data_IF_461660486755
#
_entry.id   IF_461660486755
#
_cell.length_a   1.000
_cell.length_b   1.000
_cell.length_c   1.000
_cell.angle_alpha   90.00
_cell.angle_beta   90.00
_cell.angle_gamma   90.00
#
_symmetry.space_group_name_H-M   'P 1'
#
loop_
_entity.id
_entity.type
_entity.pdbx_description
1 polymer ?
#
# COMPACT_ATOMS: atom_id res chain seq x y z
N UNK A 1 11.21 7.82 -12.43
CA UNK A 1 10.69 8.35 -11.15
C UNK A 1 10.52 7.38 -10.33
N UNK A 2 11.55 6.68 -9.24
CA UNK A 2 11.56 6.05 -8.48
C UNK A 2 10.42 6.12 -7.36
N UNK A 3 9.66 4.75 -7.29
CA UNK A 3 8.47 5.23 -6.56
C UNK A 3 9.22 4.87 -5.26
N UNK A 4 9.14 5.89 -4.10
CA UNK A 4 9.37 5.37 -2.57
C UNK A 4 8.17 5.04 -1.91
N UNK A 5 8.54 3.15 -1.61
CA UNK A 5 8.31 2.24 -0.79
C UNK A 5 7.94 2.71 0.39
N UNK A 6 6.67 2.66 1.57
CA UNK A 6 6.71 3.13 2.34
C UNK A 6 6.34 1.83 3.44
N UNK A 7 6.47 1.52 4.61
CA UNK A 7 5.88 0.59 5.63
C UNK A 7 4.54 0.18 5.23
N UNK A 8 4.38 -1.14 5.31
CA UNK A 8 3.26 -1.97 5.04
C UNK A 8 3.08 -1.88 4.02
N UNK A 9 3.71 -1.18 2.55
CA UNK A 9 3.53 -1.57 1.39
C UNK A 9 3.69 -3.00 0.47
N UNK A 10 2.91 -3.69 0.02
CA UNK A 10 3.38 -4.94 -0.38
C UNK A 10 4.02 -4.30 -1.87
N UNK A 11 4.73 -5.78 -1.54
CA UNK A 11 5.93 -5.91 -3.31
C UNK A 11 5.76 -7.16 -3.41
N UNK A 12 6.63 -7.33 -4.87
CA UNK A 12 7.59 -8.69 -5.32
C UNK A 12 8.43 -8.11 -5.93
N UNK A 13 9.75 -9.00 -6.14
CA UNK A 13 10.52 -8.77 -7.29
C UNK A 13 9.95 -8.64 -8.82
N UNK A 14 11.02 -8.30 -9.71
CA UNK A 14 10.13 -7.44 -10.66
C UNK A 14 10.47 -8.81 -11.39
N UNK A 15 11.46 -9.86 -10.83
CA UNK A 15 11.84 -10.55 -11.46
C UNK A 15 10.66 -11.95 -11.55
N UNK A 16 10.17 -12.52 -13.07
CA UNK A 16 9.21 -13.48 -13.53
C UNK A 16 9.83 -14.48 -12.47
N UNK A 17 10.86 -15.30 -12.32
CA UNK A 17 11.51 -16.19 -11.48
C UNK A 17 11.22 -16.29 -10.17
N UNK A 18 11.08 -14.92 -9.52
CA UNK A 18 10.58 -15.05 -7.90
C UNK A 18 9.78 -14.16 -7.92
N UNK A 19 8.33 -14.96 -7.98
CA UNK A 19 6.86 -13.89 -7.67
C UNK A 19 6.58 -14.37 -6.10
N UNK A 20 7.56 -13.73 -5.32
CA UNK A 20 7.54 -14.29 -4.31
C UNK A 20 7.12 -12.06 -3.31
N UNK A 21 5.57 -12.56 -2.73
CA UNK A 21 5.32 -11.45 -2.28
C UNK A 21 6.00 -11.24 -0.60
N UNK A 22 6.17 -9.78 -0.09
CA UNK A 22 6.30 -9.37 0.54
C UNK A 22 5.89 -7.90 1.18
N UNK A 23 5.88 -7.38 2.73
CA UNK A 23 5.89 -6.29 2.80
C UNK A 23 6.81 -5.77 3.41
N UNK A 24 6.79 -3.76 2.91
CA UNK A 24 8.04 -3.51 3.02
C UNK A 24 7.62 -3.07 4.81
N UNK A 25 8.99 -3.19 5.57
CA UNK A 25 9.23 -2.96 7.50
C UNK A 25 9.44 -2.06 7.19
N UNK A 26 10.09 -1.15 6.55
CA UNK A 26 11.33 0.08 6.52
C UNK A 26 11.80 1.07 5.34
N UNK A 27 11.84 1.67 5.47
CA UNK A 27 11.69 2.44 4.23
C UNK A 27 13.07 2.14 3.62
N UNK A 28 13.23 2.87 2.18
CA UNK A 28 14.67 2.81 2.05
C UNK A 28 16.10 3.81 2.29
N UNK A 29 17.01 2.68 2.70
CA UNK A 29 18.12 3.87 3.30
C UNK A 29 18.63 4.70 2.75
N UNK A 30 20.02 5.31 2.63
CA UNK A 30 20.49 6.02 1.89
C UNK A 30 21.65 5.14 0.91
N UNK A 31 20.95 4.31 0.81
CA UNK A 31 21.85 3.01 -0.69
C UNK A 31 20.21 2.38 -1.37
N UNK A 32 19.62 3.06 -1.35
CA UNK A 32 18.01 2.87 -1.73
C UNK A 32 17.48 1.42 -1.31
N UNK A 33 18.03 0.62 -0.09
CA UNK A 33 17.79 -0.41 0.25
C UNK A 33 16.48 -0.76 1.01
N UNK A 34 15.42 -1.75 0.68
CA UNK A 34 14.24 -1.52 1.53
C UNK A 34 14.17 -2.80 2.67
N UNK A 35 13.87 -2.48 3.43
CA UNK A 35 13.49 -3.77 4.40
C UNK A 35 12.09 -4.32 4.03
N UNK A 36 12.23 -5.56 3.61
CA UNK A 36 10.88 -6.64 3.53
C UNK A 36 10.80 -8.12 3.92
N UNK A 37 9.61 -8.36 4.52
CA UNK A 37 9.32 -9.77 5.17
C UNK A 37 8.71 -10.35 3.91
N UNK A 38 9.20 -10.82 3.11
CA UNK A 38 8.86 -11.96 2.24
C UNK A 38 7.97 -12.88 2.74
N UNK A 39 6.57 -13.61 2.30
CA UNK A 39 5.55 -14.60 2.84
C UNK A 39 6.71 -16.05 3.02
N UNK A 40 7.30 -16.18 2.09
CA UNK A 40 8.35 -17.30 1.73
C UNK A 40 9.69 -17.70 2.84
N UNK A 41 9.87 -16.40 3.35
CA UNK A 41 11.44 -16.60 4.19
C UNK A 41 10.89 -16.44 5.37
N UNK A 42 11.80 -16.71 6.54
CA UNK A 42 11.94 -16.25 7.82
C UNK A 42 11.96 -15.42 8.06
N UNK A 43 13.14 -14.85 7.50
CA UNK A 43 13.61 -13.94 8.11
C UNK A 43 13.44 -12.62 6.79
N UNK A 44 14.05 -11.18 7.52
CA UNK A 44 13.34 -10.03 6.71
C UNK A 44 14.77 -9.99 5.47
N UNK A 45 14.52 -9.62 4.16
CA UNK A 45 15.52 -9.48 3.70
C UNK A 45 15.99 -8.16 2.95
N UNK A 46 17.26 -7.71 2.72
CA UNK A 46 17.67 -5.94 3.04
C UNK A 46 17.26 -6.20 0.95
N UNK A 47 16.94 -5.57 -0.09
CA UNK A 47 16.52 -5.52 -0.87
C UNK A 47 16.63 -3.95 -1.79
N UNK A 48 17.21 -4.36 -3.21
CA UNK A 48 17.25 -3.04 -3.73
C UNK A 48 15.67 -2.25 -3.90
N UNK A 49 15.23 -1.04 -3.96
CA UNK A 49 13.89 -0.53 -4.33
C UNK A 49 13.87 -1.04 -5.80
N UNK A 50 14.43 -1.07 -6.58
CA UNK A 50 14.78 -1.09 -7.84
C UNK A 50 13.99 -2.48 -8.51
N UNK A 51 15.09 -3.60 -7.80
CA UNK A 51 13.95 -4.52 -7.84
C UNK A 51 12.78 -4.93 -7.51
N UNK A 52 12.10 -4.57 -6.71
CA UNK A 52 10.83 -4.57 -6.27
C UNK A 52 9.89 -3.70 -7.49
N UNK A 53 8.55 -4.03 -7.10
CA UNK A 53 7.40 -3.64 -7.92
C UNK A 53 6.18 -3.70 -6.72
N UNK A 54 5.60 -2.41 -7.02
CA UNK A 54 4.44 -2.42 -5.73
C UNK A 54 3.15 -2.82 -6.13
N UNK A 55 2.62 -3.94 -5.35
CA UNK A 55 1.28 -4.65 -5.65
C UNK A 55 0.73 -3.71 -4.79
N UNK A 56 -0.93 -3.31 -5.27
CA UNK A 56 -1.68 -3.42 -4.77
C UNK A 56 -2.13 -3.85 -3.98
N UNK A 57 -2.12 -3.87 -2.63
CA UNK A 57 -2.98 -4.70 -1.45
C UNK A 57 -4.05 -5.39 -1.51
N UNK A 58 -4.11 -5.98 -1.82
CA UNK A 58 -5.54 -7.41 -2.31
C UNK A 58 -6.94 -6.31 -1.70
N UNK A 59 -6.77 -6.14 -0.17
CA UNK A 59 -7.68 -5.56 0.88
C UNK A 59 -8.29 -3.89 0.61
N UNK A 60 -6.64 -3.12 -0.07
CA UNK A 60 -6.47 -1.67 -1.02
C UNK A 60 -7.43 -1.71 -1.95
N UNK A 61 -7.70 -2.61 -3.05
CA UNK A 61 -7.75 -2.84 -4.00
C UNK A 61 -9.31 -3.11 -4.41
N UNK A 62 -9.90 -4.07 -3.34
CA UNK A 62 -11.34 -4.29 -3.04
C UNK A 62 -11.67 -3.10 -2.47
N UNK A 63 -11.01 -2.51 -1.27
CA UNK A 63 -11.78 -1.21 -0.79
C UNK A 63 -11.75 0.15 -1.54
N UNK A 64 -10.96 0.24 -2.84
CA UNK A 64 -11.12 1.12 -3.67
C UNK A 64 -11.89 0.99 -4.98
N UNK A 65 -12.27 -0.13 -5.05
CA UNK A 65 -13.57 -0.85 -5.81
C UNK A 65 -14.88 -0.33 -4.96
N UNK A 66 -14.80 -1.01 -4.17
CA UNK A 66 -16.17 -0.42 -3.09
C UNK A 66 -16.48 0.93 -3.63
N UNK A 67 -15.39 2.22 -3.39
CA UNK A 67 -15.30 3.37 -3.02
C UNK A 67 -15.63 3.89 -4.52
N UNK A 68 -15.59 3.12 -5.61
CA UNK A 68 -15.70 3.77 -6.77
C UNK A 68 -16.80 2.99 -7.68
N UNK A 69 -17.25 2.48 -7.11
CA UNK A 69 -18.63 1.32 -7.64
C UNK A 69 -19.72 2.40 -7.84
N UNK A 70 -19.98 3.35 -7.32
CA UNK A 70 -20.83 4.70 -7.18
C UNK A 70 -20.43 5.58 -8.31
N UNK A 71 -19.22 5.54 -8.82
CA UNK A 71 -18.61 6.88 -9.71
C UNK A 71 -18.49 6.62 -11.00
N UNK A 72 -18.64 7.37 -11.99
CA UNK A 72 -18.88 6.80 -13.69
C UNK A 72 -17.45 6.38 -13.67
N UNK A 73 -17.66 5.37 -14.56
CA UNK A 73 -16.44 4.38 -15.27
C UNK A 73 -15.48 5.56 -16.42
N UNK A 74 -15.76 6.58 -16.52
CA UNK A 74 -15.02 7.42 -17.53
C UNK A 74 -15.16 8.27 -17.03
N UNK A 75 -14.06 8.48 -14.87
CA UNK A 75 -13.89 9.21 -14.73
C UNK A 75 -11.97 9.08 -15.42
N UNK A 76 -11.25 10.89 -15.31
CA UNK A 76 -10.13 10.55 -15.38
C UNK A 76 -9.16 10.15 -14.49
N UNK A 77 -7.87 9.84 -14.73
CA UNK A 77 -7.18 9.04 -13.53
C UNK A 77 -6.62 10.18 -12.57
N UNK A 78 -6.95 11.93 -12.93
CA UNK A 78 -6.78 12.53 -12.07
C UNK A 78 -8.27 12.25 -10.73
N UNK A 79 -9.32 12.46 -10.98
CA UNK A 79 -10.59 12.78 -10.61
C UNK A 79 -10.42 11.48 -9.91
N UNK A 80 -10.16 10.01 -10.30
CA UNK A 80 -10.27 9.08 -9.75
C UNK A 80 -8.99 8.83 -8.44
N UNK A 81 -8.25 9.62 -8.72
CA UNK A 81 -7.22 9.51 -7.06
C UNK A 81 -7.81 10.10 -6.04
N UNK A 82 -8.22 11.60 -6.95
CA UNK A 82 -8.53 12.47 -5.93
C UNK A 82 -10.00 11.91 -5.31
N UNK A 83 -10.96 11.13 -5.68
CA UNK A 83 -11.95 10.66 -5.32
C UNK A 83 -11.49 9.40 -3.99
N UNK A 84 -10.72 9.01 -4.55
CA UNK A 84 -9.72 7.83 -3.50
C UNK A 84 -9.38 8.31 -2.44
N UNK A 85 -8.79 9.52 -2.61
CA UNK A 85 -7.85 10.00 -1.41
C UNK A 85 -8.67 10.36 -0.33
N UNK A 86 -9.89 11.31 -0.91
CA UNK A 86 -10.91 12.28 -0.05
C UNK A 86 -11.80 10.82 0.88
N UNK A 87 -11.83 9.95 0.03
CA UNK A 87 -13.27 8.70 0.43
C UNK A 87 -12.24 7.86 2.03
N UNK A 88 -10.82 7.67 1.56
CA UNK A 88 -9.72 7.13 2.56
C UNK A 88 -9.59 8.30 3.38
N UNK A 89 -9.41 9.35 3.58
CA UNK A 89 -9.25 10.38 4.64
C UNK A 89 -10.11 10.49 5.52
N UNK A 90 -11.71 10.52 4.88
CA UNK A 90 -12.79 10.11 5.68
C UNK A 90 -13.23 9.18 6.44
N UNK A 91 -12.35 7.59 6.06
CA UNK A 91 -12.56 6.68 6.82
C UNK A 91 -11.59 6.39 8.04
N UNK A 92 -10.39 7.25 7.68
CA UNK A 92 -9.23 7.24 8.52
C UNK A 92 -9.93 8.07 9.75
N UNK A 93 -10.71 9.28 9.79
CA UNK A 93 -11.06 10.26 10.51
C UNK A 93 -12.15 9.43 11.05
N UNK A 94 -12.89 8.68 10.62
CA UNK A 94 -14.26 7.81 11.43
C UNK A 94 -13.58 7.12 12.28
N UNK A 95 -12.70 6.56 11.93
CA UNK A 95 -12.10 5.10 12.69
C UNK A 95 -11.26 6.00 13.89
N UNK A 96 -10.73 6.98 13.71
CA UNK A 96 -9.76 7.66 14.92
C UNK A 96 -10.76 8.08 15.88
N UNK A 97 -12.13 9.04 15.42
CA UNK A 97 -13.03 8.93 16.51
C UNK A 97 -13.98 7.80 17.35
N UNK A 98 -13.89 7.32 16.40
CA UNK A 98 -14.96 5.77 16.79
C UNK A 98 -13.90 5.24 17.95
N UNK A 99 -12.31 5.36 17.83
CA UNK A 99 -11.53 4.94 18.91
C UNK A 99 -11.42 5.85 19.94
N UNK A 100 -11.19 7.47 19.77
CA UNK A 100 -11.23 8.10 21.07
C UNK A 100 -12.49 8.24 21.75
N UNK A 101 -13.85 7.84 21.29
CA UNK A 101 -14.96 7.71 21.94
C UNK A 101 -15.19 6.42 22.65
N UNK A 102 -14.31 5.34 22.23
CA UNK A 102 -14.53 3.67 22.59
C UNK A 102 -13.46 4.37 23.87
N UNK A 103 -12.34 4.50 23.87
CA UNK A 103 -11.48 4.76 25.31
C UNK A 103 -11.90 6.01 26.10
N UNK A 104 -13.16 6.60 26.01
CA UNK A 104 -13.55 7.20 26.98
C UNK A 104 -14.90 6.70 27.90
N UNK A 105 -15.25 5.09 27.32
CA UNK A 105 -16.14 4.57 28.56
C UNK A 105 -15.29 3.81 29.47
#
# INVERSE_FOLDING_TARGET
>A
MIRQFKFGDCVRFKDEENPVFGVVLEEANIYDQVTVQFICDEEAAFVYANDLEFIPNPDTARLDWMILRDYPDDMSTEDRVFALQAERDNIDTFLRLDAEQGAAA
#
